data_IF_182258907192
#
_entry.id   IF_182258907192
#
_cell.length_a   1.000
_cell.length_b   1.000
_cell.length_c   1.000
_cell.angle_alpha   90.00
_cell.angle_beta   90.00
_cell.angle_gamma   90.00
#
_symmetry.space_group_name_H-M   'P 1'
#
loop_
_entity.id
_entity.type
_entity.pdbx_description
1 polymer ?
#
# COMPACT_ATOMS: atom_id res chain seq x y z
N UNK A 1 -23.11 2.41 -19.99
CA UNK A 1 -21.73 3.09 -18.23
C UNK A 1 -20.89 1.41 -18.83
N UNK A 2 -20.19 1.86 -19.62
CA UNK A 2 -19.05 0.89 -20.64
C UNK A 2 -18.14 0.07 -18.44
N UNK A 3 -18.60 -1.27 -17.93
CA UNK A 3 -17.44 -1.33 -16.82
C UNK A 3 -16.49 -1.59 -17.19
N UNK A 4 -15.51 -1.18 -15.83
CA UNK A 4 -14.23 -1.18 -15.97
C UNK A 4 -14.06 -2.09 -15.68
N UNK A 5 -13.13 -2.87 -16.82
CA UNK A 5 -12.06 -4.37 -17.03
C UNK A 5 -11.34 -4.11 -16.19
N UNK A 6 -10.74 -4.78 -15.01
CA UNK A 6 -9.39 -4.55 -14.54
C UNK A 6 -8.60 -5.63 -15.57
N UNK A 7 -7.21 -5.29 -15.20
CA UNK A 7 -6.70 -6.20 -16.17
C UNK A 7 -5.91 -6.84 -15.31
N UNK A 8 -5.84 -8.05 -16.27
CA UNK A 8 -5.70 -9.81 -16.18
C UNK A 8 -4.17 -9.61 -15.71
N UNK A 9 -3.75 -10.39 -14.44
CA UNK A 9 -2.12 -9.99 -14.00
C UNK A 9 -1.26 -10.58 -15.50
N UNK A 10 -1.49 -11.77 -16.06
CA UNK A 10 -1.35 -12.62 -16.50
C UNK A 10 -0.99 -11.86 -18.39
N UNK A 11 0.92 -11.28 -18.47
CA UNK A 11 0.98 -10.35 -19.24
C UNK A 11 0.45 -9.06 -18.99
N UNK A 12 0.80 -8.82 -18.04
CA UNK A 12 -0.13 -7.21 -17.63
C UNK A 12 1.36 -6.60 -17.47
N UNK A 13 1.66 -5.53 -17.89
CA UNK A 13 3.23 -4.60 -16.76
C UNK A 13 2.40 -3.86 -15.58
N UNK A 14 3.69 -4.15 -14.15
CA UNK A 14 3.28 -3.67 -13.00
C UNK A 14 4.12 -2.65 -12.66
N UNK A 15 4.06 -1.53 -11.83
CA UNK A 15 5.38 -1.17 -11.24
C UNK A 15 4.68 -1.25 -9.54
N UNK A 16 5.68 -0.94 -8.41
CA UNK A 16 5.33 -2.02 -7.32
C UNK A 16 6.45 -0.69 -6.55
N UNK A 17 5.78 0.05 -5.87
CA UNK A 17 6.82 1.11 -5.30
C UNK A 17 7.06 0.62 -3.79
N UNK A 18 7.75 0.54 -3.08
CA UNK A 18 8.27 0.17 -1.66
C UNK A 18 8.55 -1.62 -2.02
N UNK A 19 8.95 -2.08 -3.26
CA UNK A 19 8.83 -3.21 -3.11
C UNK A 19 9.99 -4.14 -3.12
N UNK A 20 10.91 -3.62 -2.52
CA UNK A 20 12.19 -4.48 -2.09
C UNK A 20 11.55 -5.18 -0.56
N UNK A 21 10.46 -4.80 0.12
CA UNK A 21 10.20 -5.10 1.23
C UNK A 21 8.78 -5.20 1.74
N UNK A 22 8.06 -6.29 2.78
CA UNK A 22 7.03 -6.30 3.27
C UNK A 22 5.89 -6.38 2.08
N UNK A 23 4.81 -5.59 2.25
CA UNK A 23 3.84 -5.64 1.12
C UNK A 23 3.93 -5.78 0.18
N UNK A 24 5.06 -4.47 -0.39
CA UNK A 24 5.47 -4.28 -1.65
C UNK A 24 5.95 -5.60 -2.11
N UNK A 25 6.43 -6.49 -1.70
CA UNK A 25 7.42 -7.81 -1.39
C UNK A 25 7.14 -8.80 -1.33
N UNK A 26 5.66 -8.91 -1.38
CA UNK A 26 4.50 -9.27 -1.51
C UNK A 26 3.47 -9.91 -2.38
N UNK A 27 3.42 -8.25 -2.79
CA UNK A 27 2.63 -7.77 -4.03
C UNK A 27 3.25 -8.30 -4.95
N UNK A 28 4.77 -7.67 -5.41
CA UNK A 28 5.84 -8.71 -6.22
C UNK A 28 5.63 -10.04 -6.46
N UNK A 29 5.58 -10.77 -5.71
CA UNK A 29 5.20 -12.28 -5.41
C UNK A 29 4.40 -12.89 -6.04
N UNK A 30 3.14 -12.08 -5.63
CA UNK A 30 2.09 -12.08 -6.11
C UNK A 30 1.68 -12.67 -7.37
N UNK A 31 2.07 -11.01 -8.46
CA UNK A 31 2.18 -10.94 -9.42
C UNK A 31 2.69 -11.37 -10.24
N UNK A 32 4.08 -12.02 -10.06
CA UNK A 32 5.17 -12.58 -10.94
C UNK A 32 4.35 -13.58 -10.94
N UNK A 33 3.70 -14.50 -9.97
CA UNK A 33 3.21 -15.70 -9.79
C UNK A 33 1.93 -16.07 -10.86
N UNK A 34 0.95 -14.81 -10.55
CA UNK A 34 0.02 -14.64 -11.53
C UNK A 34 0.57 -14.36 -12.97
N UNK A 35 1.92 -14.36 -13.83
CA UNK A 35 2.36 -14.10 -14.81
C UNK A 35 2.43 -12.37 -15.39
N UNK A 36 2.66 -11.64 -14.56
CA UNK A 36 3.07 -10.09 -14.55
C UNK A 36 4.49 -10.15 -14.96
N UNK A 37 4.67 -8.65 -15.51
CA UNK A 37 6.07 -8.25 -15.95
C UNK A 37 5.88 -6.99 -14.83
N UNK A 38 7.00 -7.17 -13.80
CA UNK A 38 7.06 -6.36 -12.26
C UNK A 38 7.81 -5.58 -12.42
N UNK A 39 8.19 -4.58 -12.40
CA UNK A 39 9.19 -3.13 -11.66
C UNK A 39 9.18 -3.17 -10.32
N UNK A 40 9.97 -3.50 -9.61
CA UNK A 40 10.33 -3.38 -8.26
C UNK A 40 11.08 -2.40 -8.06
N UNK A 41 10.18 -1.14 -7.67
CA UNK A 41 10.82 0.12 -7.61
C UNK A 41 10.92 0.20 -5.91
N UNK A 42 11.96 0.56 -5.51
CA UNK A 42 12.16 1.05 -3.99
C UNK A 42 13.23 2.05 -4.00
N UNK A 43 13.45 2.79 -2.96
CA UNK A 43 14.62 3.54 -2.43
C UNK A 43 15.71 3.04 -2.25
N UNK A 44 15.90 1.47 -1.55
CA UNK A 44 17.21 0.76 -1.63
C UNK A 44 16.59 -0.35 -2.52
N UNK A 45 17.74 -0.28 -3.73
CA UNK A 45 17.80 -0.81 -4.87
C UNK A 45 18.66 -2.45 -4.74
N UNK A 46 19.09 -2.41 -3.85
CA UNK A 46 19.62 -3.71 -2.80
C UNK A 46 18.55 -4.48 -2.57
N UNK A 47 17.71 -4.02 -1.73
CA UNK A 47 16.22 -4.72 -1.05
C UNK A 47 15.33 -4.92 -2.63
N UNK A 48 15.66 -4.24 -3.82
CA UNK A 48 14.63 -4.86 -5.23
C UNK A 48 15.24 -5.42 -5.83
N UNK A 49 16.26 -5.40 -5.67
CA UNK A 49 16.89 -6.73 -6.66
C UNK A 49 17.24 -8.42 -5.74
N UNK A 50 17.08 -8.38 -4.54
CA UNK A 50 17.22 -9.70 -3.72
C UNK A 50 15.22 -10.04 -4.11
N UNK A 51 14.68 -8.71 -3.97
CA UNK A 51 13.40 -9.54 -4.32
C UNK A 51 12.86 -9.74 -5.98
N UNK A 52 13.55 -9.63 -6.62
CA UNK A 52 13.42 -9.61 -8.45
C UNK A 52 14.31 -10.69 -8.34
N UNK A 53 15.10 -11.31 -7.96
CA UNK A 53 15.97 -12.60 -8.13
C UNK A 53 15.08 -13.84 -7.17
N UNK A 54 14.74 -13.30 -6.26
CA UNK A 54 13.92 -14.60 -5.38
C UNK A 54 12.82 -14.80 -6.08
N UNK A 55 12.06 -13.98 -6.84
CA UNK A 55 10.94 -14.75 -7.48
C UNK A 55 11.36 -15.10 -8.85
N UNK A 56 12.38 -14.77 -9.55
CA UNK A 56 13.13 -15.65 -10.17
C UNK A 56 13.38 -17.08 -9.98
N UNK A 57 14.33 -17.05 -9.18
CA UNK A 57 14.34 -18.75 -8.79
C UNK A 57 12.99 -19.07 -8.27
N UNK A 58 12.30 -18.53 -7.58
CA UNK A 58 11.23 -19.86 -7.25
C UNK A 58 10.82 -20.34 -8.21
N UNK A 59 10.65 -19.50 -8.97
CA UNK A 59 9.77 -19.70 -10.68
C UNK A 59 10.02 -21.14 -11.43
N UNK A 60 11.68 -21.13 -11.45
CA UNK A 60 12.20 -22.18 -11.90
C UNK A 60 12.00 -23.17 -11.61
N UNK A 61 11.74 -23.51 -10.11
CA UNK A 61 11.71 -24.77 -9.38
C UNK A 61 10.21 -24.92 -9.30
N UNK A 62 9.09 -24.23 -9.66
CA UNK A 62 7.97 -24.91 -10.01
C UNK A 62 7.17 -25.64 -11.22
N UNK A 63 6.98 -26.93 -11.14
CA UNK A 63 6.07 -27.81 -12.35
C UNK A 63 4.77 -26.88 -12.19
N UNK A 64 4.50 -26.43 -13.46
CA UNK A 64 2.95 -26.08 -13.63
C UNK A 64 2.86 -24.42 -13.84
N UNK A 65 4.00 -23.92 -13.84
CA UNK A 65 4.01 -22.54 -14.20
C UNK A 65 2.70 -21.90 -15.40
N UNK A 66 2.19 -20.58 -14.92
CA UNK A 66 0.88 -20.22 -16.29
C UNK A 66 1.86 -19.87 -17.27
N UNK A 67 1.05 -20.09 -18.34
CA UNK A 67 1.42 -20.03 -19.97
C UNK A 67 2.42 -18.90 -19.89
N UNK A 68 2.21 -17.50 -19.41
CA UNK A 68 2.75 -16.51 -19.62
C UNK A 68 3.50 -16.37 -18.24
N UNK A 69 5.35 -16.07 -18.41
CA UNK A 69 5.88 -16.19 -17.25
C UNK A 69 5.91 -15.29 -17.45
N UNK A 70 5.80 -14.51 -16.03
CA UNK A 70 5.68 -13.22 -15.26
C UNK A 70 7.66 -13.49 -15.00
N UNK A 71 7.81 -12.07 -14.70
CA UNK A 71 9.39 -11.63 -14.14
C UNK A 71 9.26 -10.34 -13.67
N UNK A 72 10.79 -10.13 -13.03
CA UNK A 72 10.49 -8.60 -12.38
C UNK A 72 12.16 -8.54 -12.49
N UNK A 73 12.01 -6.67 -12.56
CA UNK A 73 12.99 -6.01 -12.62
C UNK A 73 13.36 -5.04 -11.38
N UNK A 74 14.21 -4.58 -10.81
CA UNK A 74 14.59 -3.82 -9.69
C UNK A 74 15.00 -2.51 -10.60
N UNK A 75 13.95 -1.62 -10.19
CA UNK A 75 14.51 0.05 -10.26
C UNK A 75 14.75 0.80 -8.90
N UNK A 76 15.92 1.20 -8.97
CA UNK A 76 16.22 2.46 -7.94
C UNK A 76 14.84 3.83 -8.21
N UNK A 77 14.09 3.67 -6.86
CA UNK A 77 12.58 4.99 -6.95
C UNK A 77 12.95 5.86 -5.28
N UNK A 78 13.11 7.26 -5.64
CA UNK A 78 12.48 7.81 -4.87
C UNK A 78 10.99 8.30 -4.84
N UNK A 79 10.09 8.32 -4.07
CA UNK A 79 8.69 8.22 -4.34
C UNK A 79 8.51 9.69 -4.30
N UNK A 80 9.32 10.57 -3.85
CA UNK A 80 9.50 11.70 -3.06
C UNK A 80 10.03 12.80 -4.30
N UNK A 81 10.61 12.19 -5.17
CA UNK A 81 10.74 12.94 -6.57
C UNK A 81 10.04 12.27 -7.82
N UNK A 82 9.22 13.52 -7.82
CA UNK A 82 8.27 13.69 -9.12
C UNK A 82 8.54 12.93 -10.39
N UNK A 83 9.53 13.51 -10.80
CA UNK A 83 10.30 13.56 -12.25
C UNK A 83 10.75 12.44 -12.30
N UNK A 84 11.35 11.53 -11.02
CA UNK A 84 11.92 10.35 -11.38
C UNK A 84 11.04 9.49 -11.62
N UNK A 85 9.74 9.54 -10.56
CA UNK A 85 8.48 8.90 -10.86
C UNK A 85 7.70 8.73 -12.27
N UNK A 86 7.96 10.34 -12.62
CA UNK A 86 7.46 10.07 -14.37
C UNK A 86 8.60 9.83 -15.10
N UNK A 87 9.57 9.90 -14.71
CA UNK A 87 11.04 8.98 -15.92
C UNK A 87 10.50 7.57 -15.77
N UNK A 88 10.39 7.20 -14.76
CA UNK A 88 10.15 5.49 -14.58
C UNK A 88 8.74 5.18 -15.49
N UNK A 89 7.87 5.77 -15.24
CA UNK A 89 6.42 5.13 -16.08
C UNK A 89 6.73 5.73 -17.70
N UNK A 90 7.51 6.35 -17.67
CA UNK A 90 7.37 6.75 -19.43
C UNK A 90 8.66 5.98 -19.84
N UNK A 91 9.53 5.09 -18.70
CA UNK A 91 10.06 4.07 -19.44
C UNK A 91 10.32 3.21 -19.92
N UNK A 92 8.97 2.52 -18.38
CA UNK A 92 8.27 1.26 -18.63
C UNK A 92 6.89 1.23 -19.89
N UNK A 93 6.16 2.22 -20.13
CA UNK A 93 5.80 2.38 -21.24
C UNK A 93 6.24 2.43 -22.19
N UNK A 94 7.15 2.88 -22.86
CA UNK A 94 7.69 3.03 -24.01
C UNK A 94 9.04 1.57 -24.01
N UNK A 95 9.06 1.19 -22.89
CA UNK A 95 9.71 -0.49 -23.57
C UNK A 95 9.02 -1.48 -23.49
N UNK A 96 7.75 -1.43 -22.89
CA UNK A 96 6.99 -2.62 -22.14
C UNK A 96 5.31 -2.57 -23.31
N UNK A 97 5.33 -1.12 -23.99
CA UNK A 97 4.34 -0.89 -24.80
C UNK A 97 3.10 -0.74 -23.82
N UNK A 98 3.02 -0.42 -22.60
CA UNK A 98 2.27 0.22 -21.84
C UNK A 98 2.11 -0.22 -20.41
N UNK A 99 1.35 0.40 -18.97
CA UNK A 99 1.41 0.62 -17.92
C UNK A 99 0.14 -0.21 -17.70
N UNK A 100 0.03 -1.49 -16.88
CA UNK A 100 -1.54 -1.98 -16.63
C UNK A 100 -2.29 -1.70 -15.08
N UNK A 101 -1.25 -1.75 -14.65
CA UNK A 101 -1.30 -1.55 -12.97
C UNK A 101 -0.25 -0.91 -12.13
N UNK A 102 -0.53 0.32 -11.40
CA UNK A 102 0.51 0.98 -10.56
C UNK A 102 -0.02 0.63 -8.99
N UNK A 103 1.00 0.16 -8.65
CA UNK A 103 1.08 -0.13 -6.92
C UNK A 103 1.26 1.42 -6.24
N UNK A 104 1.16 1.99 -5.43
CA UNK A 104 2.00 3.38 -4.83
C UNK A 104 1.58 2.48 -3.55
N UNK A 105 2.46 1.87 -3.31
CA UNK A 105 2.91 0.93 -1.44
C UNK A 105 4.04 1.57 -1.30
N UNK A 106 4.30 2.73 -1.37
CA UNK A 106 5.49 3.11 -0.56
C UNK A 106 4.86 3.96 0.48
N UNK A 107 5.79 3.94 1.83
CA UNK A 107 5.32 4.74 3.29
C UNK A 107 6.33 4.06 4.13
N UNK A 108 6.50 4.79 4.97
CA UNK A 108 6.78 5.02 6.28
C UNK A 108 5.55 5.40 7.55
N UNK A 109 6.09 5.41 8.67
CA UNK A 109 5.37 5.67 10.04
C UNK A 109 6.53 6.39 11.14
N UNK A 110 5.46 7.52 12.10
CA UNK A 110 6.37 7.63 12.96
C UNK A 110 5.24 7.13 14.00
N UNK A 111 5.74 7.11 15.42
CA UNK A 111 4.82 6.46 16.31
C UNK A 111 5.15 6.95 17.69
N UNK A 112 4.37 7.17 18.42
CA UNK A 112 4.29 8.19 19.98
C UNK A 112 3.69 9.40 19.74
N UNK A 113 4.14 9.71 20.61
CA UNK A 113 3.28 11.23 21.06
C UNK A 113 3.44 12.20 20.39
N UNK A 114 2.44 12.71 19.90
CA UNK A 114 2.23 13.96 18.87
C UNK A 114 3.36 15.12 19.09
N UNK A 115 3.43 15.51 19.88
CA UNK A 115 4.37 16.57 20.18
C UNK A 115 6.06 16.12 20.11
N UNK A 116 6.21 14.97 20.19
CA UNK A 116 7.60 14.80 20.22
C UNK A 116 8.37 14.68 18.50
N UNK A 117 6.84 14.87 17.71
CA UNK A 117 7.05 14.72 16.15
C UNK A 117 7.93 16.19 15.70
N UNK A 118 8.87 16.33 15.24
CA UNK A 118 9.98 17.80 14.81
C UNK A 118 8.86 17.69 13.08
N UNK A 119 9.37 18.86 12.61
CA UNK A 119 8.80 19.37 11.56
C UNK A 119 9.48 18.82 10.27
N UNK A 120 10.34 18.23 10.43
CA UNK A 120 11.03 17.53 9.00
C UNK A 120 10.61 15.83 9.63
N UNK A 121 10.37 15.41 10.38
CA UNK A 121 9.25 14.28 10.39
C UNK A 121 7.68 14.40 9.81
N UNK A 122 7.08 15.54 9.68
CA UNK A 122 6.35 16.05 9.54
C UNK A 122 5.75 15.98 7.68
N UNK A 123 6.90 16.66 7.61
CA UNK A 123 7.16 16.90 6.40
C UNK A 123 7.45 15.55 5.21
N UNK A 124 8.53 14.57 5.88
CA UNK A 124 9.17 13.47 5.37
C UNK A 124 8.06 12.24 4.80
N UNK A 125 7.20 12.43 6.34
CA UNK A 125 5.97 10.84 6.67
C UNK A 125 4.47 11.81 5.28
N UNK A 126 4.66 13.24 5.41
CA UNK A 126 3.72 14.18 4.14
C UNK A 126 4.35 13.68 2.77
N UNK A 127 5.62 13.60 2.76
CA UNK A 127 6.31 13.68 0.99
C UNK A 127 6.21 12.14 0.79
N UNK A 128 6.29 11.24 1.50
CA UNK A 128 6.74 9.69 0.87
C UNK A 128 5.10 9.34 0.94
N UNK A 129 4.22 9.52 1.98
CA UNK A 129 2.84 8.89 1.93
C UNK A 129 1.85 9.57 1.38
N UNK A 130 2.11 11.06 0.82
CA UNK A 130 0.29 11.43 0.29
C UNK A 130 1.34 12.09 -0.75
N UNK A 131 2.41 12.79 -1.50
CA UNK A 131 2.99 13.38 -2.12
C UNK A 131 3.38 12.27 -3.49
N UNK A 132 4.53 10.95 -2.59
CA UNK A 132 4.71 10.20 -3.33
C UNK A 132 3.56 9.31 -3.68
N UNK A 133 2.59 8.73 -3.59
CA UNK A 133 1.01 8.40 -3.79
C UNK A 133 0.98 9.67 -5.15
N UNK A 134 0.80 10.83 -5.07
CA UNK A 134 0.32 11.46 -5.83
C UNK A 134 1.09 11.66 -7.27
N UNK A 135 2.45 11.75 -6.89
CA UNK A 135 3.26 11.42 -8.04
C UNK A 135 3.04 9.87 -8.80
N UNK A 136 2.46 8.89 -7.98
CA UNK A 136 2.53 8.18 -8.92
C UNK A 136 1.09 7.64 -9.80
N UNK A 137 0.05 8.67 -9.27
CA UNK A 137 -1.53 8.69 -9.55
C UNK A 137 -1.07 9.94 -10.98
N UNK A 138 -0.16 10.63 -10.76
CA UNK A 138 0.00 11.39 -11.45
C UNK A 138 0.50 11.19 -12.51
N UNK A 139 1.70 10.35 -12.80
CA UNK A 139 2.58 9.94 -13.97
C UNK A 139 1.54 8.63 -14.34
N UNK A 140 1.06 8.15 -13.69
CA UNK A 140 0.17 6.59 -14.73
C UNK A 140 -1.34 6.71 -15.18
N UNK A 141 -1.83 7.70 -14.17
CA UNK A 141 -3.46 7.60 -14.92
C UNK A 141 -3.76 8.23 -15.74
N UNK A 142 -2.93 9.14 -16.92
CA UNK A 142 -3.23 10.09 -17.82
C UNK A 142 -3.07 8.96 -19.13
N UNK A 143 -1.75 7.97 -18.38
CA UNK A 143 -1.76 7.25 -19.99
C UNK A 143 -3.13 5.81 -19.99
N UNK A 144 -3.19 5.40 -18.58
CA UNK A 144 -4.41 4.89 -18.48
C UNK A 144 -5.48 4.94 -19.19
N UNK A 145 -6.07 6.53 -18.87
CA UNK A 145 -7.01 7.20 -19.46
C UNK A 145 -6.96 7.09 -20.98
N UNK A 146 -6.19 7.44 -21.70
CA UNK A 146 -5.65 7.38 -22.90
C UNK A 146 -5.76 6.32 -23.63
N UNK A 147 -5.57 4.88 -22.64
CA UNK A 147 -5.56 3.82 -23.13
C UNK A 147 -7.20 2.98 -23.05
N UNK A 148 -8.03 4.17 -21.93
CA UNK A 148 -9.48 3.03 -21.90
C UNK A 148 -8.97 2.00 -20.81
N UNK A 149 -7.99 1.60 -20.55
CA UNK A 149 -7.94 0.41 -19.55
C UNK A 149 -6.88 0.77 -18.77
N UNK A 150 -6.88 0.42 -17.04
CA UNK A 150 -5.82 0.27 -16.35
C UNK A 150 -6.14 -0.07 -14.75
N UNK A 151 -5.14 -0.10 -13.83
CA UNK A 151 -5.57 -0.07 -12.01
C UNK A 151 -4.45 0.37 -11.30
N UNK A 152 -4.69 2.00 -10.24
CA UNK A 152 -4.16 2.29 -9.42
C UNK A 152 -4.82 1.53 -8.55
N UNK A 153 -3.68 1.07 -7.24
CA UNK A 153 -3.52 0.35 -6.53
C UNK A 153 -3.17 1.32 -5.26
N UNK A 154 -3.72 1.47 -4.43
CA UNK A 154 -3.32 3.11 -3.25
C UNK A 154 -2.99 2.37 -2.17
N UNK A 155 -1.84 1.74 -1.56
CA UNK A 155 -2.01 1.53 -0.08
C UNK A 155 -2.17 2.65 0.87
N UNK A 156 -3.46 2.51 1.82
CA UNK A 156 -3.68 3.54 2.87
C UNK A 156 -3.32 2.30 4.48
N UNK A 157 -4.42 2.48 5.41
CA UNK A 157 -4.57 1.39 5.93
C UNK A 157 -5.40 1.66 6.85
N UNK A 158 -5.66 0.44 7.61
CA UNK A 158 -6.83 0.88 9.20
C UNK A 158 -6.64 2.48 9.63
N UNK A 159 -5.91 2.71 9.60
CA UNK A 159 -5.64 4.40 10.08
C UNK A 159 -5.82 5.35 9.28
N UNK A 160 -6.58 4.98 7.65
CA UNK A 160 -7.29 5.67 7.25
C UNK A 160 -8.94 5.93 7.05
N UNK A 161 -9.58 4.32 7.47
CA UNK A 161 -10.38 4.69 8.00
C UNK A 161 -11.20 5.16 9.51
N UNK A 162 -10.31 5.15 10.62
CA UNK A 162 -10.30 5.22 11.76
C UNK A 162 -9.43 5.97 12.39
N UNK A 163 -9.67 6.42 13.38
CA UNK A 163 -8.64 7.31 14.24
C UNK A 163 -7.69 6.64 14.88
N UNK A 164 -6.09 6.91 14.88
CA UNK A 164 -5.59 6.15 15.90
C UNK A 164 -4.44 7.08 16.28
N UNK A 165 -4.36 7.50 17.76
CA UNK A 165 -3.68 8.47 18.36
C UNK A 165 -2.62 7.52 18.38
N UNK A 166 -1.30 8.15 18.94
CA UNK A 166 0.21 7.96 18.61
C UNK A 166 0.70 7.58 17.20
N UNK A 167 -0.30 7.41 16.65
CA UNK A 167 0.35 7.55 15.14
C UNK A 167 -0.45 8.83 14.45
N UNK A 168 -0.39 9.75 15.16
CA UNK A 168 -1.56 10.70 14.45
C UNK A 168 -0.92 11.15 12.94
N UNK A 169 0.54 11.37 12.52
CA UNK A 169 1.01 11.57 11.20
C UNK A 169 0.72 11.01 10.45
N UNK A 170 0.96 9.58 10.82
CA UNK A 170 0.43 8.16 9.94
C UNK A 170 -1.08 8.36 9.33
N UNK A 171 -1.74 8.43 10.55
CA UNK A 171 -3.16 7.89 10.33
C UNK A 171 -3.41 9.58 9.66
N UNK A 172 -3.34 10.40 9.77
CA UNK A 172 -3.38 11.47 8.42
C UNK A 172 -2.90 11.45 7.09
N UNK A 173 -1.97 10.73 6.72
CA UNK A 173 -1.63 10.78 5.55
C UNK A 173 -1.89 9.67 4.83
N UNK A 174 -3.05 8.67 5.47
CA UNK A 174 -3.40 7.68 5.20
C UNK A 174 -5.42 7.55 5.24
N UNK A 175 -5.41 8.41 5.85
CA UNK A 175 -7.34 9.02 5.41
C UNK A 175 -6.96 10.02 3.70
N UNK A 176 -5.78 10.85 4.17
CA UNK A 176 -5.46 11.78 2.59
C UNK A 176 -5.35 10.55 1.61
N UNK A 177 -4.80 9.65 1.30
CA UNK A 177 -4.55 8.40 0.54
C UNK A 177 -6.11 7.91 0.51
N UNK A 178 -7.18 7.51 1.42
CA UNK A 178 -9.18 6.91 1.42
C UNK A 178 -9.22 7.88 0.51
N UNK A 179 -8.68 9.25 0.64
CA UNK A 179 -10.03 10.64 0.17
C UNK A 179 -9.36 10.66 -1.21
N UNK A 180 -8.46 10.92 -1.72
CA UNK A 180 -8.17 10.36 -2.94
C UNK A 180 -8.25 9.60 -3.88
N UNK A 181 -7.99 7.79 -3.39
CA UNK A 181 -8.44 6.90 -3.79
C UNK A 181 -10.02 7.16 -4.25
N UNK A 182 -10.70 7.14 -3.13
CA UNK A 182 -12.35 7.12 -3.05
C UNK A 182 -13.00 8.23 -4.62
N UNK A 183 -12.28 9.54 -4.39
CA UNK A 183 -12.81 10.41 -4.80
C UNK A 183 -11.96 9.95 -6.47
N UNK A 184 -10.61 9.39 -6.63
CA UNK A 184 -10.46 9.16 -7.62
C UNK A 184 -11.01 8.48 -8.34
N UNK A 185 -11.43 7.02 -8.06
CA UNK A 185 -12.43 6.28 -8.59
C UNK A 185 -13.65 6.38 -9.00
N UNK A 186 -14.44 7.20 -8.42
CA UNK A 186 -15.49 8.27 -9.18
C UNK A 186 -15.14 8.55 -10.27
N UNK A 187 -14.26 9.60 -10.60
CA UNK A 187 -13.91 10.25 -12.15
C UNK A 187 -13.40 9.20 -12.53
N UNK A 188 -12.83 7.62 -12.67
CA UNK A 188 -12.46 6.93 -13.66
C UNK A 188 -13.58 5.89 -13.59
N UNK A 189 -14.45 6.08 -13.38
CA UNK A 189 -15.30 5.19 -13.84
C UNK A 189 -15.93 4.72 -14.95
N UNK A 190 -15.65 5.72 -15.70
CA UNK A 190 -15.99 5.98 -16.78
C UNK A 190 -15.22 6.14 -18.21
N UNK A 191 -14.26 6.05 -17.24
CA UNK A 191 -12.59 6.26 -18.26
C UNK A 191 -12.08 4.72 -18.65
N UNK A 192 -12.58 3.41 -17.93
CA UNK A 192 -12.06 2.25 -18.06
C UNK A 192 -10.95 1.76 -17.14
N UNK A 193 -10.57 3.14 -15.83
CA UNK A 193 -9.86 2.89 -15.37
C UNK A 193 -10.23 2.73 -13.80
N UNK A 194 -9.37 1.14 -13.32
CA UNK A 194 -10.29 0.82 -11.91
C UNK A 194 -9.08 1.35 -10.56
N UNK A 195 -9.69 1.83 -9.83
CA UNK A 195 -8.74 2.18 -8.25
C UNK A 195 -8.84 1.57 -7.13
N UNK A 196 -8.71 1.13 -6.90
CA UNK A 196 -8.55 -0.18 -5.55
C UNK A 196 -7.54 0.78 -4.10
N UNK A 197 -8.23 1.23 -2.85
CA UNK A 197 -7.36 1.65 -2.12
C UNK A 197 -7.31 0.60 -0.90
N UNK A 198 -6.21 0.03 -0.86
CA UNK A 198 -6.13 -1.27 0.19
C UNK A 198 -5.83 -0.72 1.65
N UNK A 199 -6.76 -0.88 2.86
CA UNK A 199 -6.60 -0.74 3.69
C UNK A 199 -6.52 -2.46 5.07
N UNK A 200 -5.19 -2.32 5.12
CA UNK A 200 -4.75 -3.21 5.92
C UNK A 200 -4.74 -3.10 7.60
N UNK A 201 -5.24 -3.82 8.42
CA UNK A 201 -4.53 -3.71 9.65
C UNK A 201 -3.12 -3.93 9.87
N UNK A 202 -2.49 -4.29 10.49
CA UNK A 202 -1.56 -4.68 11.26
C UNK A 202 -0.86 -5.66 10.10
N UNK A 203 0.30 -5.67 9.46
CA UNK A 203 0.68 -6.45 8.85
C UNK A 203 1.94 -6.80 9.51
N UNK A 204 2.35 -8.07 9.08
CA UNK A 204 3.99 -8.60 9.73
C UNK A 204 4.82 -8.00 8.47
N UNK A 205 5.75 -7.16 8.78
CA UNK A 205 6.36 -5.96 8.19
C UNK A 205 7.70 -5.28 9.18
N UNK A 206 8.78 -5.04 8.64
CA UNK A 206 9.66 -4.23 9.77
C UNK A 206 8.89 -2.71 9.82
N UNK A 207 7.55 -2.45 9.37
CA UNK A 207 7.17 -1.41 9.58
C UNK A 207 6.40 -0.69 10.82
N UNK A 208 6.68 -2.19 11.64
CA UNK A 208 5.60 -2.30 13.00
C UNK A 208 6.75 -2.11 13.78
N UNK A 209 7.80 -2.17 13.71
CA UNK A 209 9.36 -2.01 14.48
C UNK A 209 10.26 -0.40 14.38
N UNK A 210 9.11 0.55 13.40
CA UNK A 210 10.32 1.56 12.76
C UNK A 210 9.70 2.63 13.13
N UNK A 211 10.23 3.80 13.00
CA UNK A 211 9.86 5.00 13.47
C UNK A 211 9.47 5.58 14.91
N UNK A 212 9.84 4.66 15.59
CA UNK A 212 9.60 4.89 17.15
C UNK A 212 10.23 5.96 18.06
N UNK A 213 9.51 6.99 18.84
CA UNK A 213 9.45 7.77 19.42
C UNK A 213 9.51 7.92 20.87
N UNK A 214 10.82 7.82 21.44
CA UNK A 214 10.90 8.09 22.99
C UNK A 214 10.57 6.37 23.72
N UNK A 215 10.86 5.33 23.48
CA UNK A 215 10.26 3.84 23.69
C UNK A 215 9.24 3.41 23.16
N UNK A 216 8.79 4.29 22.26
CA UNK A 216 7.22 3.63 21.37
C UNK A 216 7.39 2.22 21.31
N UNK A 217 6.32 1.50 21.60
CA UNK A 217 6.81 -0.36 21.06
C UNK A 217 5.44 -0.20 19.92
N UNK A 218 5.85 0.08 18.55
CA UNK A 218 5.00 0.05 17.98
C UNK A 218 4.12 -1.04 17.48
N UNK A 219 4.88 -2.62 17.71
CA UNK A 219 4.77 -3.65 17.05
C UNK A 219 3.43 -3.44 18.44
N UNK A 220 4.02 -4.02 19.69
CA UNK A 220 3.09 -4.11 20.62
C UNK A 220 1.61 -3.26 20.42
N UNK A 221 1.86 -2.00 20.25
CA UNK A 221 0.80 -0.93 19.97
C UNK A 221 -0.75 -1.38 18.69
N UNK A 222 0.52 -1.82 17.36
CA UNK A 222 -0.88 -2.21 16.46
C UNK A 222 -1.81 -3.90 17.57
N UNK A 223 -0.72 -4.54 17.83
CA UNK A 223 -1.54 -5.72 18.01
C UNK A 223 -2.33 -5.49 18.79
N UNK A 224 -1.95 -4.99 20.46
CA UNK A 224 -2.54 -4.60 21.47
C UNK A 224 -4.02 -3.94 20.56
N UNK A 225 -4.11 -2.83 20.16
CA UNK A 225 -5.23 -1.90 19.71
C UNK A 225 -5.96 -2.60 18.93
N UNK A 226 -5.46 -3.36 18.26
CA UNK A 226 -6.72 -4.74 17.47
C UNK A 226 -6.49 -6.05 18.09
N UNK A 227 -6.16 -5.98 19.46
CA UNK A 227 -6.98 -7.64 20.11
C UNK A 227 -6.44 -8.99 19.33
N UNK A 228 -5.14 -8.19 19.10
CA UNK A 228 -4.35 -9.82 18.10
C UNK A 228 -3.48 -10.34 18.43
N UNK A 229 -2.50 -11.34 18.75
CA UNK A 229 -1.41 -12.12 18.68
C UNK A 229 -0.56 -11.81 18.00
N UNK A 230 -0.60 -12.09 16.80
CA UNK A 230 0.05 -11.88 15.67
C UNK A 230 -0.36 -11.20 14.56
N UNK A 231 0.14 -10.00 13.64
CA UNK A 231 -0.12 -9.53 12.27
C UNK A 231 -0.57 -10.60 11.48
N UNK A 232 -1.25 -9.74 10.34
CA UNK A 232 -1.63 -10.18 9.18
C UNK A 232 -0.64 -10.67 8.81
N UNK A 233 -0.40 -12.16 7.51
CA UNK A 233 0.54 -12.64 6.79
C UNK A 233 0.63 -11.48 5.81
N UNK A 234 1.36 -11.10 5.15
CA UNK A 234 1.38 -10.17 3.68
C UNK A 234 1.51 -10.46 2.66
N UNK A 235 1.56 -11.87 2.52
CA UNK A 235 1.38 -12.87 1.04
C UNK A 235 -0.39 -12.87 0.90
N UNK A 236 -0.70 -13.26 2.03
CA UNK A 236 -2.23 -13.34 2.53
C UNK A 236 -2.79 -12.16 1.88
N UNK A 237 -2.53 -10.87 2.61
CA UNK A 237 -2.79 -9.98 1.88
C UNK A 237 -2.48 -9.56 0.65
N UNK A 238 -1.61 -9.87 -0.05
CA UNK A 238 -0.96 -9.59 -1.61
C UNK A 238 -2.35 -10.50 -2.21
N UNK A 239 -2.52 -11.36 -2.11
CA UNK A 239 -3.79 -12.43 -2.40
C UNK A 239 -5.03 -11.68 -2.88
N UNK A 240 -5.35 -11.31 -1.62
CA UNK A 240 -6.43 -10.29 -0.93
C UNK A 240 -6.78 -9.05 -2.21
N UNK A 241 -5.28 -8.69 -2.33
CA UNK A 241 -5.42 -7.54 -2.88
C UNK A 241 -5.56 -7.68 -4.47
N UNK A 242 -4.76 -8.69 -4.57
CA UNK A 242 -5.21 -9.56 -6.21
C UNK A 242 -6.30 -9.23 -6.48
N UNK A 243 -7.09 -10.19 -5.68
CA UNK A 243 -8.81 -10.57 -5.77
C UNK A 243 -9.72 -9.28 -5.89
N UNK A 244 -9.04 -7.99 -5.17
CA UNK A 244 -9.81 -7.04 -4.78
C UNK A 244 -9.63 -6.13 -6.37
N UNK A 245 -8.41 -5.98 -6.56
CA UNK A 245 -8.33 -5.57 -8.12
C UNK A 245 -8.99 -6.33 -9.12
N UNK A 246 -9.10 -8.03 -9.57
CA UNK A 246 -9.87 -8.06 -10.49
C UNK A 246 -11.57 -8.38 -9.72
N UNK A 247 -11.75 -7.96 -9.01
CA UNK A 247 -13.55 -7.89 -8.66
C UNK A 247 -13.57 -6.14 -8.93
N UNK A 248 -12.71 -5.47 -9.23
CA UNK A 248 -12.93 -3.80 -9.37
C UNK A 248 -13.29 -3.33 -7.73
N UNK A 249 -12.98 -3.79 -6.53
CA UNK A 249 -13.26 -3.08 -5.40
C UNK A 249 -12.86 -2.28 -5.08
N UNK A 250 -13.61 -1.26 -4.65
CA UNK A 250 -13.47 0.04 -4.22
C UNK A 250 -12.11 -0.03 -2.78
N UNK A 251 -12.75 -0.48 -1.54
CA UNK A 251 -11.75 -0.95 -0.70
C UNK A 251 -11.48 -2.23 -0.46
N UNK A 252 -10.27 -2.67 -0.35
CA UNK A 252 -9.62 -4.24 0.17
C UNK A 252 -8.99 -3.90 1.51
N UNK A 253 -10.10 -4.43 2.59
CA UNK A 253 -9.96 -4.28 4.17
C UNK A 253 -9.87 -5.20 4.56
N UNK A 254 -8.68 -5.68 5.81
CA UNK A 254 -8.10 -6.82 5.86
C UNK A 254 -7.42 -6.82 6.91
N UNK A 255 -7.49 -7.73 8.21
CA UNK A 255 -8.43 -8.67 8.03
C UNK A 255 -9.75 -8.53 8.00
N UNK A 256 -10.70 -9.48 8.03
CA UNK A 256 -12.36 -9.56 7.94
C UNK A 256 -12.71 -8.64 8.92
N UNK A 257 -12.48 -9.32 9.73
CA UNK A 257 -12.97 -8.49 10.85
C UNK A 257 -12.67 -7.24 11.51
N UNK A 258 -11.35 -6.70 10.69
CA UNK A 258 -11.04 -5.22 11.08
C UNK A 258 -12.21 -4.26 10.21
N UNK A 259 -12.98 -5.14 9.11
CA UNK A 259 -14.32 -4.63 8.47
C UNK A 259 -15.19 -4.17 9.59
N UNK A 260 -15.45 -5.27 10.66
CA UNK A 260 -16.16 -4.47 11.55
C UNK A 260 -16.11 -3.12 12.43
N UNK A 261 -14.73 -3.22 12.96
CA UNK A 261 -13.94 -2.31 13.44
C UNK A 261 -14.74 -0.82 12.50
N UNK A 262 -14.58 -0.89 11.04
CA UNK A 262 -14.67 0.57 10.06
C UNK A 262 -15.96 0.66 10.27
N UNK A 263 -16.78 -0.31 10.21
CA UNK A 263 -18.53 0.07 10.43
C UNK A 263 -18.53 0.43 11.58
N UNK A 264 -18.25 0.28 12.25
CA UNK A 264 -18.82 0.34 14.36
C UNK A 264 -17.86 1.72 13.96
N UNK A 265 -16.85 2.33 13.40
CA UNK A 265 -16.68 3.54 13.01
C UNK A 265 -17.57 4.18 12.93
N UNK A 266 -17.99 4.37 11.47
CA UNK A 266 -19.45 4.86 10.94
C UNK A 266 -20.43 5.38 11.46
N UNK A 267 -20.92 3.91 12.13
CA UNK A 267 -22.02 4.11 13.20
C UNK A 267 -22.02 4.78 14.35
N UNK A 268 -21.26 4.53 14.77
CA UNK A 268 -21.29 4.94 16.50
C UNK A 268 -19.53 5.82 17.22
N UNK A 269 -19.65 6.52 16.14
CA UNK A 269 -17.77 7.42 15.88
C UNK A 269 -17.78 7.71 17.56
N UNK A 270 -18.70 8.27 18.29
CA UNK A 270 -18.67 8.81 19.69
C UNK A 270 -18.60 7.76 20.44
N UNK A 271 -18.39 6.41 20.45
CA UNK A 271 -18.16 5.18 20.89
C UNK A 271 -17.00 5.02 20.59
N UNK A 272 -16.52 4.92 19.58
CA UNK A 272 -15.09 4.89 18.76
C UNK A 272 -14.10 5.52 19.64
N UNK A 273 -14.77 7.24 19.37
CA UNK A 273 -13.62 8.13 20.26
C UNK A 273 -13.29 7.86 21.73
N UNK A 274 -14.28 6.92 22.34
CA UNK A 274 -13.71 6.92 23.78
C UNK A 274 -13.28 5.69 23.79
N UNK A 275 -13.15 4.92 23.03
CA UNK A 275 -12.66 3.40 23.25
C UNK A 275 -10.85 3.65 22.84
N UNK A 276 -10.90 4.53 21.45
CA UNK A 276 -9.48 4.91 21.31
C UNK A 276 -8.96 5.91 22.43
N UNK A 277 -9.32 6.68 23.12
CA UNK A 277 -9.27 7.49 24.14
C UNK A 277 -8.48 6.66 25.18
N UNK A 278 -9.34 5.56 25.44
CA UNK A 278 -8.99 4.74 26.69
C UNK A 278 -7.90 4.11 25.98
N UNK A 279 -7.83 3.46 25.36
CA UNK A 279 -6.56 2.98 24.74
C UNK A 279 -5.39 3.79 24.89
N UNK A 280 -5.11 4.84 24.51
CA UNK A 280 -4.34 5.43 24.01
C UNK A 280 -4.07 6.07 25.49
N UNK A 281 -4.50 5.80 26.58
CA UNK A 281 -4.32 5.95 27.71
C UNK A 281 -3.38 5.14 28.77
N UNK A 282 -3.97 3.99 27.90
CA UNK A 282 -3.82 2.77 28.97
C UNK A 282 -2.12 2.17 28.14
N UNK A 283 -2.06 2.71 27.08
CA UNK A 283 -0.52 2.31 26.21
C UNK A 283 0.67 2.97 26.81
N UNK A 284 0.13 4.74 27.25
CA UNK A 284 1.24 5.86 27.56
C UNK A 284 1.64 5.04 28.69
N UNK A 285 0.56 4.65 30.21
CA UNK A 285 1.11 4.13 31.40
C UNK A 285 1.67 2.73 31.15
N UNK A 286 1.86 2.10 29.79
CA UNK A 286 2.84 0.51 29.96
C UNK A 286 3.95 0.94 29.07
N UNK A 287 3.86 2.04 28.22
CA UNK A 287 5.37 2.67 28.34
C UNK A 287 6.52 3.93 29.24
N UNK A 288 5.86 4.32 30.31
CA UNK A 288 5.93 4.74 31.79
C UNK A 288 6.74 3.83 32.71
N UNK A 289 7.02 2.48 32.54
CA UNK A 289 7.13 1.38 33.47
C UNK A 289 8.39 0.59 32.82
#
# INVERSE_FOLDING_TARGET
MTAVRPPNPAGATAIVTGGGSGIGAALVRALVAAGAHVVVADLDLAAARRVAEEVTTTRSARAGAPAVAGSAEPARLDVTDAEAVSALVEQVISSRGGLDMMFANAGITWGGDTELLSLDQWNAIIDVNVRGVVHCVHAAYPHMIARGSGALVLTASMGGLCPAGLITSYAMTKHAVVGLGLSLRAEAADRGVGVTVVCPAAVDTAILDKGQLDGFDGRRFYLDGQGVRRPLDPDRLAASVLAGVAGNRALVVEPVRARATWRLQRLAPGLMDRMIARYVRTSRASTAR
#
